data_IF_226001462814
#
_entry.id   IF_226001462814
#
_cell.length_a   1.000
_cell.length_b   1.000
_cell.length_c   1.000
_cell.angle_alpha   90.00
_cell.angle_beta   90.00
_cell.angle_gamma   90.00
#
_symmetry.space_group_name_H-M   'P 1'
#
loop_
_entity.id
_entity.type
_entity.pdbx_description
1 polymer ?
#
# COMPACT_ATOMS: atom_id res chain seq x y z
N UNK A 1 18.07 -49.06 -7.16
CA UNK A 1 17.18 -48.29 -8.06
C UNK A 1 16.04 -46.95 -7.59
N UNK A 2 15.72 -48.04 -6.51
CA UNK A 2 14.03 -47.25 -6.09
C UNK A 2 14.76 -46.47 -5.05
N UNK A 3 15.63 -46.02 -4.37
CA UNK A 3 15.55 -45.10 -3.31
C UNK A 3 16.28 -43.66 -3.47
N UNK A 4 17.03 -43.96 -5.07
CA UNK A 4 17.58 -42.86 -5.34
C UNK A 4 16.50 -42.02 -6.49
N UNK A 5 15.51 -42.59 -6.79
CA UNK A 5 14.62 -41.90 -7.59
C UNK A 5 13.42 -41.05 -6.47
N UNK A 6 13.40 -41.20 -4.99
CA UNK A 6 12.53 -40.21 -4.26
C UNK A 6 13.55 -39.50 -3.61
N UNK A 7 14.66 -39.37 -3.89
CA UNK A 7 15.57 -38.23 -3.38
C UNK A 7 15.36 -37.04 -4.86
N UNK A 8 15.44 -37.87 -5.74
CA UNK A 8 15.46 -36.67 -7.18
C UNK A 8 14.23 -36.06 -6.96
N UNK A 9 12.84 -36.68 -6.73
CA UNK A 9 11.67 -36.33 -6.47
C UNK A 9 11.23 -35.36 -5.45
N UNK A 10 11.83 -35.73 -4.16
CA UNK A 10 11.87 -34.91 -3.33
C UNK A 10 12.99 -33.51 -3.41
N UNK A 11 14.00 -33.71 -4.38
CA UNK A 11 15.23 -32.33 -4.54
C UNK A 11 14.01 -31.43 -6.02
N UNK A 12 13.23 -32.23 -6.46
CA UNK A 12 12.62 -31.38 -7.57
C UNK A 12 11.24 -30.53 -7.18
N UNK A 13 10.96 -31.28 -6.27
CA UNK A 13 9.78 -30.65 -4.99
C UNK A 13 10.67 -29.19 -4.75
N UNK A 14 11.61 -29.44 -3.59
CA UNK A 14 12.21 -28.49 -3.02
C UNK A 14 12.26 -26.91 -3.72
N UNK A 15 12.30 -27.20 -5.84
CA UNK A 15 13.34 -26.34 -6.31
C UNK A 15 11.56 -25.48 -6.52
N UNK A 16 10.11 -26.04 -6.39
CA UNK A 16 9.43 -25.40 -6.68
C UNK A 16 8.65 -24.42 -5.87
N UNK A 17 9.56 -23.78 -4.82
CA UNK A 17 9.05 -23.18 -4.03
C UNK A 17 8.32 -21.79 -4.71
N UNK A 18 7.39 -21.74 -4.62
CA UNK A 18 6.22 -20.44 -4.73
C UNK A 18 6.78 -19.81 -3.87
N UNK A 19 7.54 -18.66 -4.25
CA UNK A 19 7.50 -17.18 -3.38
C UNK A 19 6.40 -16.39 -3.26
N UNK A 20 5.75 -16.59 -1.73
CA UNK A 20 4.33 -15.77 -1.72
C UNK A 20 4.73 -14.29 -1.70
N UNK A 21 4.58 -13.60 -2.59
CA UNK A 21 4.53 -11.94 -2.01
C UNK A 21 3.44 -11.67 -1.80
N UNK A 22 3.34 -10.59 -0.41
CA UNK A 22 2.55 -10.47 0.32
C UNK A 22 3.11 -8.66 0.37
N UNK A 23 1.71 -7.78 1.12
CA UNK A 23 1.73 -6.49 0.95
C UNK A 23 3.54 -5.74 1.79
N UNK A 24 3.83 -5.52 1.51
CA UNK A 24 5.38 -4.44 1.80
C UNK A 24 5.38 -3.50 1.52
N UNK A 25 5.25 -2.55 3.17
CA UNK A 25 5.34 -0.65 2.92
C UNK A 25 6.78 -0.54 2.43
N UNK A 26 7.70 -0.05 1.31
CA UNK A 26 8.75 0.72 0.68
C UNK A 26 9.24 2.28 0.80
N UNK A 27 9.74 2.90 1.88
CA UNK A 27 10.12 4.36 2.15
C UNK A 27 11.72 4.31 0.75
N UNK A 28 11.47 5.25 0.00
CA UNK A 28 12.46 5.61 -0.80
C UNK A 28 12.88 6.91 -0.30
N UNK A 29 12.50 7.79 0.44
CA UNK A 29 12.98 8.99 1.02
C UNK A 29 13.25 8.96 2.51
N UNK A 30 14.57 8.98 2.69
CA UNK A 30 15.16 9.07 4.36
C UNK A 30 14.39 10.00 5.24
N UNK A 31 13.80 10.98 4.86
CA UNK A 31 12.64 11.76 5.30
C UNK A 31 11.31 11.78 5.74
N UNK A 32 10.81 10.36 5.23
CA UNK A 32 9.50 10.00 5.14
C UNK A 32 9.71 9.12 6.58
N UNK A 33 8.55 8.58 6.97
CA UNK A 33 8.92 7.83 8.26
C UNK A 33 7.41 6.97 8.27
N UNK A 34 7.11 6.21 9.82
CA UNK A 34 6.25 6.17 10.75
C UNK A 34 4.70 6.04 9.09
N UNK A 35 5.07 4.96 8.37
CA UNK A 35 4.08 4.75 7.76
C UNK A 35 3.34 4.36 7.69
N UNK A 36 1.80 4.39 8.17
CA UNK A 36 0.99 3.76 8.56
C UNK A 36 -0.08 3.47 7.50
N UNK A 37 -1.13 2.26 7.43
CA UNK A 37 -1.97 2.12 6.64
C UNK A 37 -3.14 1.39 7.17
N UNK A 38 -4.61 1.97 7.97
CA UNK A 38 -4.96 1.37 8.56
C UNK A 38 -6.52 1.19 7.94
N UNK A 39 -7.32 0.12 8.24
CA UNK A 39 -8.81 0.17 8.01
C UNK A 39 -9.63 0.98 8.77
N UNK A 40 -10.25 1.85 8.79
CA UNK A 40 -11.40 2.04 9.91
C UNK A 40 -10.33 2.71 11.21
N UNK A 41 -10.71 2.10 12.48
CA UNK A 41 -10.40 2.84 13.42
C UNK A 41 -9.49 1.21 14.11
N UNK A 42 -9.17 0.43 13.11
CA UNK A 42 -8.46 -1.30 13.87
C UNK A 42 -7.18 -1.31 13.43
N UNK A 43 -6.48 -0.23 14.46
CA UNK A 43 -4.75 -0.47 13.83
C UNK A 43 -3.91 -1.22 14.63
N UNK A 44 -4.82 -2.53 15.01
CA UNK A 44 -3.94 -3.76 15.33
C UNK A 44 -4.16 -4.72 14.00
N UNK A 45 -5.17 -5.23 13.37
CA UNK A 45 -5.56 -5.32 12.12
C UNK A 45 -5.09 -5.23 10.96
N UNK A 46 -4.96 -6.32 9.95
CA UNK A 46 -4.57 -5.93 8.35
C UNK A 46 -4.68 -5.36 8.00
N UNK A 47 -4.81 -4.22 6.63
CA UNK A 47 -5.02 -2.73 6.28
C UNK A 47 -6.46 -3.72 5.12
N UNK A 48 -7.09 -4.23 5.63
CA UNK A 48 -8.07 -5.00 4.60
C UNK A 48 -9.69 -4.65 4.88
N UNK A 49 -10.02 -4.07 3.92
CA UNK A 49 -11.78 -3.82 4.23
C UNK A 49 -12.40 -4.48 3.23
N UNK A 50 -13.76 -4.81 3.02
CA UNK A 50 -14.61 -4.56 2.20
C UNK A 50 -14.92 -3.57 0.82
N UNK A 51 -14.70 -3.44 -0.21
CA UNK A 51 -15.10 -3.18 -1.27
C UNK A 51 -16.65 -1.99 -0.72
N UNK A 52 -16.27 -0.99 -0.71
CA UNK A 52 -17.55 0.00 0.15
C UNK A 52 -17.23 -0.25 1.44
N UNK A 53 -16.89 -0.92 2.17
CA UNK A 53 -16.53 -0.75 3.68
C UNK A 53 -16.13 0.14 4.30
N UNK A 54 -15.28 -0.24 5.22
CA UNK A 54 -14.54 1.01 6.21
C UNK A 54 -13.61 1.43 5.48
N UNK A 55 -13.14 2.97 5.32
CA UNK A 55 -11.95 3.64 4.58
C UNK A 55 -10.58 3.16 4.65
N UNK A 56 -9.98 3.12 4.04
CA UNK A 56 -8.16 3.20 3.96
C UNK A 56 -7.72 4.53 4.73
N UNK A 57 -7.36 4.24 5.96
CA UNK A 57 -5.95 6.02 6.03
C UNK A 57 -4.90 5.70 5.77
N UNK A 58 -4.10 6.23 5.93
CA UNK A 58 -2.64 5.88 5.52
C UNK A 58 -2.20 7.65 6.20
N UNK A 59 -1.38 7.70 6.99
CA UNK A 59 -0.54 8.67 7.57
C UNK A 59 0.98 7.82 7.28
N UNK A 60 1.88 9.58 7.52
CA UNK A 60 3.37 9.24 7.01
C UNK A 60 3.92 10.63 7.92
N UNK A 61 4.69 10.70 8.36
CA UNK A 61 5.46 11.80 8.61
C UNK A 61 6.52 12.63 7.52
N UNK A 62 6.83 13.57 7.47
CA UNK A 62 8.05 14.18 6.57
C UNK A 62 9.13 15.01 7.59
N UNK A 63 10.13 14.50 8.01
CA UNK A 63 11.20 14.95 9.31
C UNK A 63 11.66 16.31 8.84
N UNK A 64 10.40 17.45 8.32
CA UNK A 64 10.95 18.52 8.05
C UNK A 64 9.29 20.01 8.31
N UNK A 65 9.69 20.83 8.36
CA UNK A 65 8.63 21.56 8.00
C UNK A 65 8.50 22.32 6.67
N UNK A 66 9.81 22.08 5.80
CA UNK A 66 9.59 22.66 4.34
C UNK A 66 8.31 22.21 4.03
N UNK A 67 7.57 23.18 2.95
CA UNK A 67 6.32 23.13 2.64
C UNK A 67 6.97 21.82 1.42
N UNK A 68 5.76 21.09 1.38
CA UNK A 68 6.09 19.87 0.25
C UNK A 68 4.77 19.68 0.02
N UNK A 69 4.37 19.67 -1.64
CA UNK A 69 3.41 19.36 -2.05
C UNK A 69 3.38 17.83 -2.38
N UNK A 70 2.97 16.99 -1.56
CA UNK A 70 2.65 15.36 -2.14
C UNK A 70 1.50 14.93 -2.61
N UNK A 71 1.90 14.06 -3.99
CA UNK A 71 0.74 13.88 -4.75
C UNK A 71 0.64 12.01 -4.69
N UNK A 72 -0.66 11.67 -4.40
CA UNK A 72 -0.60 9.61 -4.35
C UNK A 72 -0.65 9.17 -5.94
N UNK A 73 -0.63 8.19 -6.24
CA UNK A 73 -0.93 6.93 -7.35
C UNK A 73 -1.94 5.99 -6.79
N UNK A 74 -3.13 5.52 -7.00
CA UNK A 74 -3.53 4.37 -7.13
C UNK A 74 -3.35 3.17 -7.87
N UNK A 75 -2.62 1.84 -7.87
CA UNK A 75 -2.61 0.95 -9.02
C UNK A 75 -3.81 -0.26 -8.67
N UNK A 76 -4.04 -0.91 -9.04
CA UNK A 76 -4.56 -2.26 -9.02
C UNK A 76 -3.55 -3.05 -9.63
N UNK A 77 -3.37 -4.13 -8.46
CA UNK A 77 -2.14 -5.46 -8.49
C UNK A 77 -3.68 -6.65 -8.03
N UNK A 78 -2.73 -7.88 -9.18
CA UNK A 78 -2.99 -8.94 -8.81
C UNK A 78 -2.58 -9.60 -7.71
N UNK A 79 -3.19 -10.75 -7.25
CA UNK A 79 -2.81 -11.84 -6.21
C UNK A 79 -1.72 -11.53 -5.93
N UNK A 80 -0.56 -11.53 -7.02
CA UNK A 80 0.75 -11.58 -6.12
C UNK A 80 1.56 -10.53 -6.70
N UNK A 81 0.36 -9.32 -6.22
CA UNK A 81 1.08 -7.77 -5.67
C UNK A 81 1.81 -7.46 -7.13
N UNK A 82 1.46 -7.93 -8.50
CA UNK A 82 2.05 -7.62 -9.58
C UNK A 82 0.99 -6.72 -10.12
N UNK A 83 1.67 -5.39 -10.91
CA UNK A 83 0.46 -4.62 -11.40
C UNK A 83 0.04 -5.79 -12.50
N UNK A 84 -1.95 -4.82 -12.23
CA UNK A 84 -2.70 -5.21 -13.61
C UNK A 84 -2.42 -4.30 -14.70
N UNK A 85 -2.17 -5.40 -15.79
CA UNK A 85 -1.83 -4.88 -17.23
C UNK A 85 -2.84 -4.94 -17.84
N UNK A 86 -4.06 -5.98 -17.67
CA UNK A 86 -5.40 -6.44 -18.57
C UNK A 86 -6.53 -5.21 -17.96
N UNK A 87 -6.53 -4.40 -17.02
CA UNK A 87 -7.32 -3.58 -16.20
C UNK A 87 -6.56 -1.85 -16.76
N UNK A 88 -7.60 -1.78 -17.06
CA UNK A 88 -7.89 0.35 -17.35
C UNK A 88 -8.40 1.33 -16.05
N UNK A 89 -7.66 2.00 -15.87
CA UNK A 89 -7.67 3.23 -14.99
C UNK A 89 -9.51 2.89 -14.33
N UNK A 90 -10.34 3.41 -14.81
CA UNK A 90 -11.67 3.58 -14.78
C UNK A 90 -12.49 2.29 -14.96
N UNK A 91 -11.57 0.82 -14.97
CA UNK A 91 -12.47 -0.18 -14.28
C UNK A 91 -12.15 -0.48 -13.25
N UNK A 92 -11.20 0.15 -12.11
CA UNK A 92 -10.79 0.33 -10.79
C UNK A 92 -11.10 1.67 -10.15
N UNK A 93 -11.39 2.58 -10.52
CA UNK A 93 -11.44 4.00 -10.12
C UNK A 93 -12.77 4.47 -10.81
N UNK A 94 -13.31 5.40 -9.80
CA UNK A 94 -14.56 6.63 -10.43
C UNK A 94 -13.73 7.81 -10.03
N UNK A 95 -12.73 8.86 -11.03
CA UNK A 95 -12.41 9.65 -10.60
C UNK A 95 -10.84 10.09 -11.45
N UNK A 96 -9.57 10.09 -10.16
CA UNK A 96 -8.29 10.45 -10.95
C UNK A 96 -7.52 9.07 -10.37
N UNK A 97 -6.93 8.25 -10.98
CA UNK A 97 -5.59 7.54 -9.91
C UNK A 97 -4.51 7.92 -9.50
N UNK A 98 -3.87 9.32 -10.49
CA UNK A 98 -2.81 9.94 -9.82
C UNK A 98 -2.81 11.56 -9.62
N UNK A 99 -1.72 12.33 -9.70
CA UNK A 99 -1.87 13.68 -9.54
C UNK A 99 -2.61 14.43 -8.63
N UNK A 100 -3.00 13.74 -7.59
CA UNK A 100 -4.71 14.33 -6.54
C UNK A 100 -3.73 14.14 -5.18
N UNK A 101 -3.18 15.62 -4.96
CA UNK A 101 -2.61 16.37 -4.07
C UNK A 101 -3.22 15.47 -2.57
N UNK A 102 -1.75 15.48 -1.82
CA UNK A 102 -2.59 15.13 -0.52
C UNK A 102 -1.97 16.70 0.74
N UNK A 103 -3.49 17.09 0.95
CA UNK A 103 -3.56 18.55 1.79
C UNK A 103 -3.76 18.55 2.88
N UNK A 104 -4.34 17.45 4.04
CA UNK A 104 -4.06 17.13 4.63
C UNK A 104 -2.60 16.81 5.55
N UNK A 105 -2.49 17.99 6.16
CA UNK A 105 -1.43 18.05 6.73
C UNK A 105 -1.15 19.10 8.14
N UNK A 106 0.04 18.50 8.95
CA UNK A 106 0.20 19.35 10.25
C UNK A 106 1.34 19.29 10.84
N UNK A 107 2.13 20.10 11.28
CA UNK A 107 3.22 20.54 11.83
C UNK A 107 3.41 20.12 13.07
N UNK A 108 4.07 19.11 13.49
CA UNK A 108 4.89 18.76 14.48
C UNK A 108 4.92 20.28 15.78
N UNK A 109 4.46 20.02 16.92
CA UNK A 109 4.79 20.85 18.01
C UNK A 109 5.35 20.32 19.39
N UNK A 110 6.34 21.30 19.73
CA UNK A 110 6.80 20.92 21.09
C UNK A 110 7.77 19.56 20.77
N UNK A 111 8.24 18.84 19.59
CA UNK A 111 9.00 18.41 19.39
C UNK A 111 10.55 18.00 19.62
N UNK A 112 11.31 17.29 19.80
CA UNK A 112 12.74 16.91 19.76
C UNK A 112 12.87 17.15 18.12
N UNK A 113 12.57 16.68 17.35
CA UNK A 113 12.61 16.44 16.12
C UNK A 113 11.40 17.24 15.14
N UNK A 114 11.76 17.65 14.24
CA UNK A 114 10.88 18.54 13.72
C UNK A 114 9.91 17.21 12.15
N UNK A 115 8.58 17.32 12.43
CA UNK A 115 8.32 16.91 11.78
C UNK A 115 7.14 17.23 11.22
N UNK A 116 6.42 17.18 9.53
CA UNK A 116 5.03 17.28 9.21
C UNK A 116 4.35 15.90 8.94
N UNK A 117 2.97 15.73 9.64
CA UNK A 117 2.91 14.34 9.56
C UNK A 117 1.35 15.02 8.26
N UNK A 118 1.39 13.34 7.43
CA UNK A 118 0.37 13.59 6.45
C UNK A 118 -0.72 12.58 6.74
N UNK A 119 -1.75 13.00 6.23
CA UNK A 119 -2.88 12.27 6.01
C UNK A 119 -3.55 11.97 5.31
N UNK A 120 -4.46 10.96 4.51
CA UNK A 120 -4.94 10.25 3.49
C UNK A 120 -5.44 9.64 3.27
N UNK A 121 -7.28 9.65 3.30
CA UNK A 121 -7.96 9.06 3.07
C UNK A 121 -8.12 8.32 1.98
N UNK A 122 -8.94 7.06 1.59
CA UNK A 122 -9.72 6.53 0.61
C UNK A 122 -9.98 5.25 0.95
N UNK A 123 -12.12 5.52 0.24
CA UNK A 123 -12.14 6.47 -0.89
C UNK A 123 -12.22 7.80 -0.40
N UNK A 124 -12.07 8.70 -1.32
CA UNK A 124 -12.46 10.67 -1.27
C UNK A 124 -12.86 10.88 -2.39
N UNK A 125 -12.98 11.94 -2.09
CA UNK A 125 -13.72 13.32 -3.68
C UNK A 125 -13.36 12.85 -4.97
N UNK A 126 -12.04 12.66 -4.64
CA UNK A 126 -11.11 12.50 -6.00
C UNK A 126 -11.06 11.01 -6.49
N UNK A 127 -10.76 10.20 -5.79
CA UNK A 127 -10.65 8.71 -6.25
C UNK A 127 -12.25 7.85 -5.28
N UNK A 128 -13.24 7.55 -5.94
CA UNK A 128 -14.02 6.35 -5.57
C UNK A 128 -13.52 4.86 -6.01
N UNK A 129 -13.40 3.89 -4.81
CA UNK A 129 -12.87 2.57 -5.72
C UNK A 129 -14.38 1.77 -6.05
N UNK A 130 -13.93 1.10 -7.21
CA UNK A 130 -14.72 0.53 -7.97
C UNK A 130 -14.78 -1.18 -8.04
N UNK A 131 -13.63 -1.50 -7.57
CA UNK A 131 -13.30 -3.22 -7.64
C UNK A 131 -12.38 -3.33 -6.29
N UNK A 132 -12.47 -4.52 -5.73
CA UNK A 132 -11.86 -5.10 -5.26
C UNK A 132 -10.58 -6.18 -5.57
N UNK A 133 -9.56 -6.07 -4.98
CA UNK A 133 -8.11 -7.04 -5.58
C UNK A 133 -6.69 -6.01 -4.11
N UNK A 134 -6.45 -5.80 -4.61
CA UNK A 134 -5.03 -5.30 -4.08
C UNK A 134 -4.93 -4.06 -4.66
#
# INVERSE_FOLDING_TARGET
MRKTTYGILAWLLTLLSVSATAQRHEIFNERITTIQVVAGDDWLSPPVTRLHGDPIHIGFDDLTHEYHRYTYRIEHCEADWTKSEDLFESDYIDGFTEGNTIDDSEESLNTNLLYTHYRLTIPNQHCRLKMSGN
#
